data_IF_443251497329
#
_entry.id   IF_443251497329
#
_cell.length_a   1.000
_cell.length_b   1.000
_cell.length_c   1.000
_cell.angle_alpha   90.00
_cell.angle_beta   90.00
_cell.angle_gamma   90.00
#
_symmetry.space_group_name_H-M   'P 1'
#
loop_
_entity.id
_entity.type
_entity.pdbx_description
1 polymer ?
#
# COMPACT_ATOMS: atom_id res chain seq x y z
N UNK A 1 -38.15 -12.58 -33.00
CA UNK A 1 -38.50 -12.12 -34.65
C UNK A 1 -39.08 -10.32 -34.51
N UNK A 2 -38.51 -9.49 -35.36
CA UNK A 2 -38.97 -7.85 -35.17
C UNK A 2 -38.62 -6.82 -34.34
N UNK A 3 -37.40 -6.09 -33.41
CA UNK A 3 -37.20 -4.75 -34.52
C UNK A 3 -38.01 -3.48 -34.73
N UNK A 4 -37.61 -2.60 -34.39
CA UNK A 4 -37.69 -1.44 -34.57
C UNK A 4 -38.44 -0.56 -33.61
N UNK A 5 -38.43 0.39 -33.40
CA UNK A 5 -37.43 1.75 -34.16
C UNK A 5 -37.46 3.13 -33.46
N UNK A 6 -36.40 4.10 -33.59
CA UNK A 6 -35.81 5.16 -34.65
C UNK A 6 -36.41 6.15 -34.37
N UNK A 7 -35.81 6.97 -33.25
CA UNK A 7 -35.66 8.31 -34.31
C UNK A 7 -36.78 9.38 -34.53
N UNK A 8 -36.51 11.15 -34.42
CA UNK A 8 -35.19 11.89 -34.23
C UNK A 8 -35.93 13.41 -34.02
N UNK A 9 -35.42 14.04 -33.21
CA UNK A 9 -34.97 15.43 -33.34
C UNK A 9 -36.10 17.07 -33.50
N UNK A 10 -35.72 17.57 -33.04
CA UNK A 10 -35.70 18.84 -33.56
C UNK A 10 -37.22 19.79 -33.07
N UNK A 11 -37.50 21.15 -32.37
CA UNK A 11 -36.13 22.27 -32.84
C UNK A 11 -36.93 23.43 -31.65
N UNK A 12 -36.29 24.36 -31.09
CA UNK A 12 -36.42 25.84 -30.95
C UNK A 12 -37.40 26.14 -29.38
N UNK A 13 -36.47 26.46 -28.48
CA UNK A 13 -36.43 27.76 -27.96
C UNK A 13 -37.77 29.42 -27.93
N UNK A 14 -37.77 29.81 -26.55
CA UNK A 14 -37.04 31.05 -26.49
C UNK A 14 -37.85 31.58 -24.95
N UNK A 15 -36.54 31.91 -24.47
CA UNK A 15 -36.37 33.30 -22.94
C UNK A 15 -37.41 32.99 -22.06
N UNK A 16 -36.54 33.72 -20.99
CA UNK A 16 -37.17 34.31 -19.49
C UNK A 16 -36.18 34.68 -18.55
N UNK A 17 -35.81 35.30 -18.65
CA UNK A 17 -34.49 36.26 -17.20
C UNK A 17 -35.45 35.63 -16.00
N UNK A 18 -34.53 35.81 -14.77
CA UNK A 18 -34.24 36.51 -13.53
C UNK A 18 -32.91 35.89 -12.97
N UNK A 19 -31.90 36.86 -13.14
CA UNK A 19 -30.78 36.94 -12.09
C UNK A 19 -30.83 36.94 -10.73
N UNK A 20 -29.88 36.52 -10.01
CA UNK A 20 -29.57 36.84 -8.47
C UNK A 20 -27.94 36.60 -8.72
N UNK A 21 -27.06 37.45 -8.59
CA UNK A 21 -25.57 37.93 -8.31
C UNK A 21 -25.18 36.50 -7.23
N UNK A 22 -24.02 36.07 -7.50
CA UNK A 22 -22.56 35.84 -6.51
C UNK A 22 -21.52 36.08 -7.82
N UNK A 23 -21.03 37.26 -7.88
CA UNK A 23 -19.67 37.48 -6.95
C UNK A 23 -18.64 36.65 -8.30
N UNK A 24 -18.39 37.58 -9.49
CA UNK A 24 -16.76 37.19 -10.26
C UNK A 24 -15.75 36.99 -9.63
N UNK A 25 -15.12 35.44 -9.14
CA UNK A 25 -13.64 35.74 -9.04
C UNK A 25 -13.48 35.49 -10.92
N UNK A 26 -12.57 36.41 -11.15
CA UNK A 26 -11.33 36.32 -11.91
C UNK A 26 -10.34 36.84 -11.78
N UNK A 27 -9.30 35.95 -11.27
CA UNK A 27 -8.04 36.31 -11.91
C UNK A 27 -7.08 34.60 -11.73
N UNK A 28 -6.84 34.53 -12.67
CA UNK A 28 -5.65 33.62 -13.30
C UNK A 28 -5.41 32.33 -12.02
N UNK A 29 -6.09 30.62 -12.28
CA UNK A 29 -5.03 29.72 -12.19
C UNK A 29 -4.95 28.92 -13.47
N UNK A 30 -4.60 29.45 -14.46
CA UNK A 30 -4.52 29.12 -15.88
C UNK A 30 -2.61 28.31 -15.35
N UNK A 31 -2.70 27.83 -14.36
CA UNK A 31 -1.39 26.95 -13.79
C UNK A 31 -1.95 25.81 -12.90
N UNK A 32 -2.34 24.61 -13.63
CA UNK A 32 -2.49 23.63 -12.44
C UNK A 32 -2.98 22.48 -13.80
N UNK A 33 -1.57 22.85 -14.94
CA UNK A 33 -0.40 21.88 -15.76
C UNK A 33 0.87 21.51 -15.36
N UNK A 34 0.86 21.78 -14.47
CA UNK A 34 2.26 21.72 -13.45
C UNK A 34 2.29 21.12 -12.41
N UNK A 35 2.01 20.09 -11.97
CA UNK A 35 2.60 19.74 -10.98
C UNK A 35 2.21 17.58 -11.26
N UNK A 36 1.99 17.31 -11.76
CA UNK A 36 1.78 15.58 -12.18
C UNK A 36 2.94 14.92 -11.46
N UNK A 37 3.61 15.62 -10.64
CA UNK A 37 5.13 14.98 -9.84
C UNK A 37 4.46 15.25 -8.66
N UNK A 38 4.72 16.21 -7.83
CA UNK A 38 4.27 16.28 -6.66
C UNK A 38 3.31 15.70 -5.65
N UNK A 39 1.93 14.79 -6.27
CA UNK A 39 1.55 13.84 -5.98
C UNK A 39 2.26 12.34 -5.39
N UNK A 40 3.58 12.04 -6.20
CA UNK A 40 4.33 10.96 -5.66
C UNK A 40 5.38 11.58 -4.00
N UNK A 41 5.96 12.75 -4.18
CA UNK A 41 6.51 13.46 -2.85
C UNK A 41 6.00 13.51 -1.34
N UNK A 42 4.30 13.30 -1.71
CA UNK A 42 4.36 13.35 -0.17
C UNK A 42 3.40 11.80 0.44
N UNK A 43 4.25 11.20 0.39
CA UNK A 43 4.21 9.98 1.42
C UNK A 43 4.60 10.37 2.88
N UNK A 44 4.02 11.24 2.86
CA UNK A 44 4.10 11.64 4.32
C UNK A 44 3.56 10.43 5.51
N UNK A 45 4.19 10.03 5.96
CA UNK A 45 3.95 9.37 7.49
C UNK A 45 2.39 9.22 7.81
N UNK A 46 1.42 8.61 7.00
CA UNK A 46 0.47 7.90 7.80
C UNK A 46 0.93 6.42 8.41
N UNK A 47 1.12 6.57 9.81
CA UNK A 47 1.49 5.43 10.62
C UNK A 47 0.33 4.19 10.07
N UNK A 48 0.91 3.40 8.97
CA UNK A 48 0.33 2.16 8.94
C UNK A 48 0.51 1.31 9.54
N UNK A 49 1.05 1.43 10.56
CA UNK A 49 0.91 0.06 11.52
C UNK A 49 -0.16 -0.40 12.12
N UNK A 50 -0.37 -1.34 12.30
CA UNK A 50 -1.45 -2.33 12.22
C UNK A 50 -2.36 -2.46 10.97
N UNK A 51 -2.07 -1.62 9.79
CA UNK A 51 -2.96 -1.56 8.67
C UNK A 51 -1.91 -2.31 7.65
N UNK A 52 -3.52 -4.09 7.06
CA UNK A 52 -2.53 -4.25 6.00
C UNK A 52 -2.34 -3.68 4.81
N UNK A 53 -1.34 -3.76 3.93
CA UNK A 53 -1.16 -3.06 2.49
C UNK A 53 -0.91 -4.02 1.75
N UNK A 54 -1.50 -3.55 0.19
CA UNK A 54 -1.25 -4.84 -0.79
C UNK A 54 0.10 -3.88 -1.44
N UNK A 55 1.29 -4.53 -1.71
CA UNK A 55 2.32 -4.18 -2.62
C UNK A 55 2.18 -5.20 -3.75
N UNK A 56 3.37 -4.84 -5.01
CA UNK A 56 3.36 -5.37 -6.41
C UNK A 56 4.84 -5.07 -6.28
N UNK A 57 5.64 -6.52 -6.34
CA UNK A 57 7.02 -6.09 -6.51
C UNK A 57 7.52 -6.64 -8.19
N UNK A 58 7.81 -5.93 -8.72
CA UNK A 58 8.62 -6.42 -10.24
C UNK A 58 10.21 -7.24 -9.79
N UNK A 59 10.81 -8.25 -10.52
CA UNK A 59 11.88 -9.14 -10.64
C UNK A 59 13.05 -8.37 -10.75
N UNK A 60 13.65 -7.93 -9.77
CA UNK A 60 15.46 -7.44 -10.44
C UNK A 60 16.17 -8.24 -10.46
N UNK A 61 17.43 -7.61 -11.64
CA UNK A 61 18.46 -9.06 -11.60
C UNK A 61 19.00 -9.62 -10.65
N UNK A 62 18.92 -9.68 -9.52
CA UNK A 62 19.28 -10.12 -7.70
C UNK A 62 18.28 -10.90 -6.99
N UNK A 63 16.71 -10.76 -7.88
CA UNK A 63 15.31 -10.95 -7.33
C UNK A 63 14.61 -9.71 -6.69
N UNK A 64 13.79 -10.22 -5.67
CA UNK A 64 13.09 -9.02 -4.75
C UNK A 64 13.37 -7.95 -3.96
N UNK A 65 15.15 -8.95 -3.28
CA UNK A 65 15.76 -7.83 -2.29
C UNK A 65 14.78 -7.92 -1.19
N UNK A 66 14.40 -9.09 -0.91
CA UNK A 66 14.03 -9.49 0.53
C UNK A 66 14.57 -10.56 1.10
N UNK A 67 14.47 -10.94 2.56
CA UNK A 67 14.81 -12.25 3.06
C UNK A 67 13.42 -12.63 4.11
N UNK A 68 12.92 -13.74 3.29
CA UNK A 68 12.08 -14.32 4.92
C UNK A 68 12.16 -15.30 5.75
N UNK A 69 11.60 -15.13 6.72
CA UNK A 69 12.02 -16.11 8.18
C UNK A 69 10.73 -16.22 8.89
N UNK A 70 10.90 -17.75 9.09
CA UNK A 70 9.51 -18.20 9.67
C UNK A 70 9.85 -18.38 11.21
N UNK A 71 8.72 -17.53 12.05
CA UNK A 71 8.68 -17.62 13.78
C UNK A 71 8.69 -19.53 13.66
N UNK A 72 10.02 -18.87 14.80
CA UNK A 72 10.42 -20.89 15.31
C UNK A 72 9.24 -20.97 16.72
N UNK A 73 9.08 -22.26 17.15
CA UNK A 73 8.82 -22.77 18.72
C UNK A 73 7.30 -21.71 18.39
N UNK A 74 6.53 -22.44 17.44
CA UNK A 74 4.55 -21.94 18.29
C UNK A 74 4.40 -23.68 17.94
N UNK A 75 4.02 -23.92 19.54
CA UNK A 75 3.52 -25.38 19.51
C UNK A 75 2.04 -25.74 19.12
N UNK A 76 1.83 -26.45 18.70
CA UNK A 76 0.78 -26.81 18.15
C UNK A 76 0.23 -26.19 16.55
N UNK A 77 -1.31 -25.67 16.71
CA UNK A 77 -1.63 -25.20 15.66
C UNK A 77 -1.74 -23.73 15.77
N UNK A 78 -1.24 -23.11 14.70
CA UNK A 78 -0.69 -21.21 15.00
C UNK A 78 -2.08 -20.52 14.09
N UNK A 79 -2.56 -19.90 15.33
CA UNK A 79 -3.31 -18.82 15.57
C UNK A 79 -2.98 -17.25 14.98
N UNK A 80 -3.52 -17.17 14.06
CA UNK A 80 -2.87 -15.41 13.73
C UNK A 80 -3.59 -15.02 14.99
N UNK A 81 -2.61 -13.84 15.80
CA UNK A 81 -3.19 -12.49 16.65
C UNK A 81 -3.01 -10.96 16.19
N UNK A 82 -3.00 -10.71 16.72
CA UNK A 82 -3.05 -8.66 16.57
C UNK A 82 -1.49 -8.34 16.90
N UNK A 83 -1.09 -9.72 17.86
CA UNK A 83 0.36 -9.24 18.45
C UNK A 83 1.28 -10.45 17.05
N UNK A 84 0.93 -11.44 16.11
CA UNK A 84 1.72 -12.37 15.86
C UNK A 84 0.50 -12.37 14.76
N UNK A 85 0.43 -11.77 13.51
CA UNK A 85 -0.60 -12.23 12.75
C UNK A 85 0.30 -13.46 11.51
N UNK A 86 1.11 -13.83 11.18
CA UNK A 86 1.53 -14.76 10.53
C UNK A 86 2.64 -15.03 11.24
N UNK A 87 3.05 -16.58 10.64
CA UNK A 87 4.37 -17.04 11.08
C UNK A 87 5.33 -16.89 10.30
N UNK A 88 5.18 -16.24 9.12
CA UNK A 88 6.36 -15.48 7.84
C UNK A 88 6.05 -14.59 7.78
N UNK A 89 7.79 -13.80 8.24
CA UNK A 89 8.38 -12.24 8.45
C UNK A 89 9.36 -11.79 7.40
N UNK A 90 9.15 -10.37 7.00
CA UNK A 90 10.00 -10.09 6.33
C UNK A 90 11.64 -9.56 7.58
N UNK A 91 12.46 -10.69 7.43
CA UNK A 91 13.91 -10.28 8.45
C UNK A 91 14.87 -8.86 8.31
N UNK A 92 14.67 -9.36 6.58
CA UNK A 92 15.76 -8.04 6.01
C UNK A 92 15.33 -7.67 4.51
N UNK A 93 15.68 -6.14 4.62
CA UNK A 93 15.20 -5.70 3.14
C UNK A 93 16.64 -4.90 2.44
N UNK A 94 17.02 -5.08 1.34
CA UNK A 94 18.17 -4.86 0.46
C UNK A 94 17.76 -3.44 0.36
N UNK A 95 19.09 -2.80 0.36
CA UNK A 95 18.69 -0.91 -0.05
C UNK A 95 18.65 -0.91 -0.99
N UNK A 96 17.88 -0.54 -2.01
CA UNK A 96 17.97 -0.01 -3.07
C UNK A 96 16.89 -0.82 -3.98
N UNK A 97 16.28 -2.06 -3.58
CA UNK A 97 15.86 -2.91 -4.20
C UNK A 97 14.46 -3.23 -4.29
N UNK A 98 14.01 -3.61 -5.19
CA UNK A 98 12.38 -3.64 -5.33
C UNK A 98 11.49 -3.53 -4.54
N UNK A 99 11.75 -4.24 -3.39
CA UNK A 99 11.28 -4.34 -2.02
C UNK A 99 11.33 -2.60 -1.29
N UNK A 100 12.63 -2.73 -0.66
CA UNK A 100 13.05 -1.14 -0.42
C UNK A 100 11.71 0.22 -1.07
N UNK A 101 11.73 0.36 -2.59
CA UNK A 101 10.74 1.30 -3.22
C UNK A 101 9.46 0.80 -3.04
N UNK A 102 8.88 0.11 -2.68
CA UNK A 102 7.48 -0.29 -2.30
C UNK A 102 7.34 -0.39 -1.09
N UNK A 103 8.49 0.42 -0.38
CA UNK A 103 8.04 0.76 1.44
C UNK A 103 7.81 -0.98 2.13
N UNK A 104 8.35 -1.52 1.93
CA UNK A 104 8.32 -2.64 2.78
C UNK A 104 9.47 -2.55 4.02
N UNK A 105 9.67 -3.26 5.10
CA UNK A 105 10.12 -2.58 6.03
C UNK A 105 10.76 -4.19 6.91
N UNK A 106 11.59 -4.07 7.67
CA UNK A 106 12.20 -5.15 8.07
C UNK A 106 10.64 -5.11 9.42
N UNK A 107 10.67 -6.83 9.77
CA UNK A 107 9.60 -6.65 10.53
C UNK A 107 8.59 -7.15 10.27
N UNK A 108 7.82 -6.73 8.91
CA UNK A 108 6.60 -7.00 8.06
C UNK A 108 6.09 -8.35 8.57
N UNK A 109 4.96 -8.90 8.08
CA UNK A 109 4.46 -9.59 8.48
C UNK A 109 3.66 -10.21 6.76
N UNK A 110 3.63 -11.29 6.37
CA UNK A 110 3.24 -11.58 5.05
C UNK A 110 1.93 -12.25 5.59
N UNK A 111 1.17 -11.56 5.12
CA UNK A 111 -0.40 -12.23 4.83
C UNK A 111 -0.87 -13.31 3.79
N UNK A 112 -0.55 -12.33 2.69
CA UNK A 112 -1.28 -13.36 1.39
C UNK A 112 -0.03 -13.00 0.51
N UNK A 113 0.39 -14.48 -0.37
CA UNK A 113 0.83 -14.06 -1.62
C UNK A 113 0.64 -14.43 -3.07
N UNK A 114 0.17 -13.38 -4.05
CA UNK A 114 -0.90 -13.65 -4.91
C UNK A 114 -1.94 -13.87 -4.79
N UNK A 115 -2.92 -13.58 -3.76
CA UNK A 115 -4.01 -13.79 -3.45
C UNK A 115 -4.29 -14.56 -2.58
N UNK A 116 -3.29 -15.85 -1.92
CA UNK A 116 -3.13 -17.21 -1.85
C UNK A 116 -2.56 -16.57 0.02
N UNK A 117 -4.06 -16.69 0.79
CA UNK A 117 -3.38 -16.83 2.35
C UNK A 117 -2.41 -17.56 2.72
N UNK A 118 -1.45 -16.91 3.19
CA UNK A 118 0.38 -17.51 4.00
C UNK A 118 0.07 -17.36 5.47
N UNK A 119 -0.77 -17.14 5.92
CA UNK A 119 -0.57 -16.58 7.61
C UNK A 119 -0.24 -17.69 8.49
N UNK A 120 -0.43 -18.89 8.20
CA UNK A 120 -0.55 -20.28 8.61
C UNK A 120 0.51 -21.31 7.94
N UNK A 121 1.01 -21.08 6.87
CA UNK A 121 1.95 -21.76 6.00
C UNK A 121 3.46 -21.81 6.18
N UNK A 122 3.63 -23.19 5.94
CA UNK A 122 5.23 -23.29 6.54
C UNK A 122 5.81 -22.45 5.68
N UNK A 123 7.53 -22.17 6.13
CA UNK A 123 8.61 -21.14 5.56
C UNK A 123 8.90 -21.93 3.96
N UNK A 124 8.94 -22.97 4.06
CA UNK A 124 9.21 -23.53 2.63
C UNK A 124 7.87 -23.15 1.54
N UNK A 125 6.68 -24.28 1.83
CA UNK A 125 5.37 -23.36 0.80
C UNK A 125 5.47 -21.51 0.75
N UNK A 126 5.82 -21.23 1.37
CA UNK A 126 5.54 -19.57 1.03
C UNK A 126 6.84 -19.14 0.02
N UNK A 127 8.39 -19.66 0.51
CA UNK A 127 9.31 -19.33 -0.61
C UNK A 127 8.16 -19.95 -2.14
N UNK A 128 7.99 -21.66 -1.68
CA UNK A 128 7.77 -21.89 -3.21
C UNK A 128 6.84 -21.04 -3.76
N UNK A 129 5.73 -20.76 -3.63
CA UNK A 129 4.86 -19.60 -3.92
C UNK A 129 5.46 -18.54 -4.13
N UNK A 130 6.36 -17.57 -3.63
CA UNK A 130 7.10 -17.07 -3.90
C UNK A 130 7.68 -16.87 -5.20
N UNK A 131 9.06 -18.14 -5.58
CA UNK A 131 9.28 -18.31 -6.35
C UNK A 131 8.53 -19.37 -7.71
N UNK A 132 7.52 -19.24 -7.77
CA UNK A 132 6.78 -19.85 -8.57
C UNK A 132 5.86 -18.53 -8.88
N UNK A 133 5.84 -17.26 -8.44
CA UNK A 133 5.42 -15.91 -9.27
C UNK A 133 5.72 -15.57 -10.53
N UNK A 134 7.23 -15.78 -10.68
CA UNK A 134 7.86 -15.49 -11.91
C UNK A 134 8.48 -14.24 -11.46
N UNK A 135 8.16 -13.37 -12.13
CA UNK A 135 8.19 -11.87 -12.23
C UNK A 135 7.76 -10.75 -11.59
N UNK A 136 6.86 -10.88 -11.19
CA UNK A 136 5.69 -10.23 -10.84
C UNK A 136 5.17 -10.65 -9.35
N UNK A 137 5.34 -10.62 -8.65
CA UNK A 137 5.14 -10.27 -7.15
C UNK A 137 4.25 -9.76 -6.41
N UNK A 138 2.74 -10.03 -6.06
CA UNK A 138 2.05 -9.68 -5.35
C UNK A 138 1.61 -10.14 -3.87
N UNK A 139 1.87 -9.25 -2.91
CA UNK A 139 2.25 -9.39 -1.74
C UNK A 139 1.13 -8.49 -0.97
N UNK A 140 0.72 -8.94 0.09
CA UNK A 140 -0.38 -8.36 1.62
C UNK A 140 0.62 -8.67 2.67
N UNK A 141 0.71 -7.62 2.96
CA UNK A 141 1.56 -7.69 4.53
C UNK A 141 1.10 -6.49 5.97
N UNK A 142 1.68 -6.61 6.76
CA UNK A 142 1.11 -6.11 7.55
C UNK A 142 2.12 -5.51 8.64
N UNK A 143 2.60 -4.00 8.79
CA UNK A 143 3.80 -3.81 9.82
C UNK A 143 2.72 -3.97 11.41
N UNK A 144 3.40 -4.87 12.24
CA UNK A 144 2.58 -4.84 13.63
C UNK A 144 3.75 -3.45 14.29
N UNK A 145 3.17 -2.71 14.82
CA UNK A 145 3.29 -1.69 16.07
C UNK A 145 3.59 -1.93 17.02
N UNK A 146 4.61 -2.33 17.60
CA UNK A 146 5.76 -2.33 18.81
C UNK A 146 5.37 -1.14 19.26
N UNK A 147 4.42 -1.25 20.49
CA UNK A 147 4.74 0.49 21.37
C UNK A 147 5.55 0.30 21.71
N UNK A 148 7.04 0.01 21.78
CA UNK A 148 8.57 -0.01 22.19
C UNK A 148 8.69 1.72 21.22
N UNK A 149 8.54 1.84 20.46
CA UNK A 149 8.57 3.41 19.39
C UNK A 149 8.63 4.36 20.71
N UNK A 150 8.04 4.21 21.38
CA UNK A 150 7.54 5.58 22.23
C UNK A 150 8.61 5.71 23.45
N UNK A 151 9.62 4.55 23.43
CA UNK A 151 10.72 4.78 25.13
C UNK A 151 12.48 5.19 23.80
N UNK A 152 12.37 5.82 22.78
CA UNK A 152 13.34 6.08 22.47
C UNK A 152 13.40 7.87 21.90
N UNK A 153 11.72 8.44 22.26
CA UNK A 153 11.98 9.86 22.09
C UNK A 153 11.82 10.69 23.24
N UNK A 154 12.30 9.96 24.34
CA UNK A 154 12.65 10.78 25.72
C UNK A 154 13.84 10.86 26.37
N UNK A 155 14.91 10.94 25.52
CA UNK A 155 16.20 10.81 26.27
C UNK A 155 17.13 12.60 25.55
N UNK A 156 16.73 13.70 24.87
CA UNK A 156 17.33 14.65 24.71
C UNK A 156 17.27 15.89 25.48
N UNK A 157 16.21 15.81 26.62
CA UNK A 157 16.35 17.05 27.77
C UNK A 157 17.00 16.78 28.80
N UNK A 158 17.80 16.39 29.27
CA UNK A 158 18.73 16.12 30.59
C UNK A 158 20.09 16.27 30.69
N UNK A 159 20.44 17.31 29.73
CA UNK A 159 22.18 17.98 30.07
C UNK A 159 21.68 19.76 29.94
N UNK A 160 21.28 19.87 30.85
CA UNK A 160 21.34 21.82 30.89
C UNK A 160 21.35 21.95 32.25
N UNK A 161 22.62 21.59 33.14
CA UNK A 161 23.28 22.41 33.95
C UNK A 161 24.53 22.68 34.04
#
# INVERSE_FOLDING_TARGET
>A
MFFSAVQVVNHQAVWGLQQAHYKWYSVTKLAYCFDMCYLCFFHSDLDTTNLPRMIVLQKGPRGFGFVVRGRRGVPGEFQPSLEVPALQYLEKIDAGSAADRASLKPGDYILEVNGTNVTTMSHEAVVQLIRSSGDILGMKVITVGSSQGLRNFGSLDAQAQ
#
